data_IF_675613719831
#
_entry.id   IF_675613719831
#
_cell.length_a   1.000
_cell.length_b   1.000
_cell.length_c   1.000
_cell.angle_alpha   90.00
_cell.angle_beta   90.00
_cell.angle_gamma   90.00
#
_symmetry.space_group_name_H-M   'P 1'
#
loop_
_entity.id
_entity.type
_entity.pdbx_description
1 polymer ?
#
# COMPACT_ATOMS: atom_id res chain seq x y z
N UNK A 1 7.94 -20.72 5.14
CA UNK A 1 7.28 -19.63 4.90
C UNK A 1 6.34 -18.93 5.99
N UNK A 2 6.28 -17.30 7.19
CA UNK A 2 5.55 -17.12 7.97
C UNK A 2 5.72 -15.86 7.45
N UNK A 3 3.98 -15.49 6.81
CA UNK A 3 3.77 -14.06 7.00
C UNK A 3 2.97 -13.63 8.07
N UNK A 4 3.54 -12.61 8.10
CA UNK A 4 3.15 -11.30 9.42
C UNK A 4 1.87 -10.56 8.69
N UNK A 5 0.72 -10.41 9.10
CA UNK A 5 -0.12 -9.66 8.43
C UNK A 5 -0.71 -8.97 10.39
N UNK A 6 -1.23 -7.71 9.62
CA UNK A 6 -2.27 -6.96 10.59
C UNK A 6 -3.14 -7.30 10.24
N UNK A 7 -4.48 -7.60 11.62
CA UNK A 7 -5.77 -8.48 11.60
C UNK A 7 -7.03 -7.31 11.50
N UNK A 8 -7.53 -7.62 10.25
CA UNK A 8 -9.01 -6.39 10.14
C UNK A 8 -8.48 -5.33 9.32
N UNK A 9 -6.89 -5.40 8.53
CA UNK A 9 -6.40 -4.91 7.65
C UNK A 9 -7.19 -5.20 6.21
N UNK A 10 -7.32 -4.62 5.19
CA UNK A 10 -7.72 -4.55 3.87
C UNK A 10 -6.76 -5.79 3.56
N UNK A 11 -5.45 -6.16 3.69
CA UNK A 11 -4.78 -7.29 3.70
C UNK A 11 -5.20 -8.26 3.70
N UNK A 12 -5.48 -8.34 5.15
CA UNK A 12 -5.53 -10.07 5.56
C UNK A 12 -6.69 -11.06 4.72
N UNK A 13 -7.95 -10.72 4.34
CA UNK A 13 -8.82 -11.68 3.78
C UNK A 13 -8.46 -11.43 2.20
N UNK A 14 -7.03 -10.99 1.87
CA UNK A 14 -6.63 -10.78 0.09
C UNK A 14 -5.31 -11.55 0.20
N UNK A 15 -4.68 -11.64 1.33
CA UNK A 15 -3.35 -12.32 1.87
C UNK A 15 -3.84 -13.76 1.86
N UNK A 16 -4.99 -14.45 2.96
CA UNK A 16 -5.28 -15.37 3.10
C UNK A 16 -5.40 -16.26 1.69
N UNK A 17 -6.36 -15.47 0.68
CA UNK A 17 -6.37 -15.98 -0.56
C UNK A 17 -5.41 -16.45 -1.54
N UNK A 18 -4.32 -15.55 -1.49
CA UNK A 18 -2.92 -15.31 -2.23
C UNK A 18 -2.05 -16.07 -1.98
N UNK A 19 -2.25 -16.62 -0.29
CA UNK A 19 -1.16 -17.32 0.18
C UNK A 19 -0.80 -19.05 -0.45
N UNK A 20 0.75 -19.00 -0.93
CA UNK A 20 1.37 -20.55 -1.21
C UNK A 20 0.46 -21.56 -0.03
N UNK A 21 0.64 -22.65 -1.32
CA UNK A 21 0.25 -23.66 0.03
C UNK A 21 1.42 -23.79 0.89
N UNK A 22 1.20 -24.59 2.31
CA UNK A 22 2.50 -24.63 3.09
C UNK A 22 3.01 -22.96 4.00
N UNK A 23 2.47 -21.50 3.43
CA UNK A 23 2.72 -20.75 4.12
C UNK A 23 1.59 -20.93 5.52
N UNK A 24 2.54 -20.43 6.91
CA UNK A 24 1.57 -19.93 7.39
C UNK A 24 1.72 -18.50 7.93
N UNK A 25 0.19 -18.22 8.17
CA UNK A 25 -0.23 -16.34 8.55
C UNK A 25 -0.18 -16.41 9.62
N UNK A 26 0.54 -15.11 10.24
CA UNK A 26 0.50 -15.02 11.60
C UNK A 26 -0.10 -13.57 11.33
N UNK A 27 -1.23 -13.50 12.50
CA UNK A 27 -1.76 -12.06 12.62
C UNK A 27 -1.73 -11.49 14.08
N UNK A 28 -1.03 -10.14 13.61
CA UNK A 28 -0.47 -9.56 14.95
C UNK A 28 -2.06 -7.71 15.15
N UNK A 29 -2.15 -7.42 16.35
CA UNK A 29 -2.86 -6.54 16.74
C UNK A 29 -2.61 -5.04 16.02
N UNK A 30 -1.45 -4.55 15.90
CA UNK A 30 -1.16 -3.36 14.88
C UNK A 30 0.15 -3.87 14.16
N UNK A 31 0.39 -2.82 13.30
CA UNK A 31 1.53 -2.12 12.47
C UNK A 31 2.84 -2.43 13.08
N UNK A 32 3.14 -1.99 14.11
CA UNK A 32 3.78 -1.71 14.77
C UNK A 32 4.84 -3.41 15.59
N UNK A 33 4.03 -4.14 16.02
CA UNK A 33 3.88 -5.30 16.21
C UNK A 33 4.13 -6.16 15.17
N UNK A 34 3.38 -6.37 14.06
CA UNK A 34 4.05 -7.10 12.95
C UNK A 34 5.54 -6.00 12.34
N UNK A 35 5.80 -4.69 12.39
CA UNK A 35 7.18 -5.16 12.37
C UNK A 35 8.10 -5.51 13.02
N UNK A 36 8.11 -4.84 14.22
CA UNK A 36 8.52 -6.08 15.59
C UNK A 36 8.99 -7.32 15.13
N UNK A 37 8.03 -8.34 14.37
CA UNK A 37 8.09 -9.89 14.43
C UNK A 37 9.25 -9.77 12.97
N UNK A 38 8.78 -8.90 12.07
CA UNK A 38 9.43 -9.15 10.96
C UNK A 38 10.99 -8.72 11.84
N UNK A 39 11.44 -8.00 12.24
CA UNK A 39 12.82 -7.35 12.80
C UNK A 39 13.49 -8.06 13.57
N UNK A 40 12.72 -8.78 14.21
CA UNK A 40 13.30 -9.84 15.05
C UNK A 40 13.47 -11.85 14.82
N UNK A 41 12.80 -11.38 12.76
CA UNK A 41 13.07 -12.75 12.85
C UNK A 41 12.09 -13.85 12.87
N UNK A 42 10.96 -13.15 13.39
CA UNK A 42 9.66 -14.41 13.54
C UNK A 42 8.51 -14.72 12.38
N UNK A 43 8.90 -13.63 11.62
CA UNK A 43 7.89 -14.27 10.16
C UNK A 43 9.09 -13.24 8.98
N UNK A 44 9.28 -14.09 8.08
CA UNK A 44 10.17 -14.18 7.07
C UNK A 44 9.42 -12.83 6.17
N UNK A 45 8.22 -12.43 5.97
CA UNK A 45 7.80 -11.57 5.26
C UNK A 45 6.68 -10.83 5.90
N UNK A 46 6.84 -8.85 5.68
CA UNK A 46 5.66 -8.53 6.16
C UNK A 46 4.39 -8.33 5.05
N UNK A 47 3.32 -7.81 5.33
CA UNK A 47 2.44 -7.31 4.81
C UNK A 47 1.65 -6.76 4.85
N UNK A 48 1.59 -5.24 4.07
CA UNK A 48 0.96 -3.65 4.97
C UNK A 48 0.67 -2.66 3.67
N UNK A 49 -0.40 -2.09 3.83
CA UNK A 49 -0.08 -1.05 2.93
C UNK A 49 1.09 -0.58 2.18
N UNK A 50 1.17 0.42 1.12
CA UNK A 50 2.06 1.28 0.43
C UNK A 50 2.31 2.25 1.19
N UNK A 51 1.61 2.79 2.37
CA UNK A 51 1.73 4.05 3.11
C UNK A 51 2.04 3.87 4.36
N UNK A 52 1.83 3.02 5.22
CA UNK A 52 2.96 2.27 5.92
C UNK A 52 4.00 1.88 5.74
N UNK A 53 4.06 0.75 4.58
CA UNK A 53 5.26 0.51 4.22
C UNK A 53 6.25 1.27 4.00
N UNK A 54 6.35 2.35 3.41
CA UNK A 54 7.00 3.76 3.16
C UNK A 54 7.52 4.23 4.54
N UNK A 55 6.43 4.45 5.49
CA UNK A 55 6.83 4.89 6.84
C UNK A 55 7.99 3.61 7.61
N UNK A 56 7.69 2.71 7.25
CA UNK A 56 8.39 1.67 8.24
C UNK A 56 9.91 1.65 7.22
N UNK A 57 9.96 1.65 6.23
CA UNK A 57 11.26 1.70 5.59
C UNK A 57 11.86 2.82 5.96
N UNK A 58 11.55 4.19 5.65
CA UNK A 58 11.74 5.41 6.43
C UNK A 58 12.44 5.53 7.57
N UNK A 59 11.59 4.92 8.95
CA UNK A 59 11.91 4.46 10.20
C UNK A 59 13.25 3.55 10.52
N UNK A 60 13.63 2.88 9.45
CA UNK A 60 14.55 1.57 9.57
C UNK A 60 15.15 1.59 8.37
N UNK A 61 16.58 2.40 7.75
CA UNK A 61 16.87 2.88 6.60
C UNK A 61 18.22 1.24 6.68
N UNK A 62 18.58 1.02 7.53
CA UNK A 62 19.49 -0.21 7.76
C UNK A 62 19.23 -1.58 7.46
N UNK A 63 18.01 -1.56 7.44
CA UNK A 63 16.83 -2.90 7.32
C UNK A 63 16.69 -3.38 5.73
N UNK A 64 16.69 -2.30 4.76
CA UNK A 64 16.73 -2.58 3.64
C UNK A 64 15.39 -2.96 3.50
N UNK A 65 14.55 -2.19 3.95
CA UNK A 65 13.01 -3.25 3.57
C UNK A 65 12.34 -3.02 1.79
N UNK A 66 12.18 -4.01 1.22
CA UNK A 66 12.51 -3.91 -0.47
C UNK A 66 10.53 -4.71 -0.57
N UNK A 67 9.93 -4.13 -1.39
CA UNK A 67 8.86 -4.28 -1.99
C UNK A 67 9.10 -5.66 -2.64
N UNK A 68 8.82 -6.85 -2.14
CA UNK A 68 8.40 -8.08 -3.19
C UNK A 68 7.90 -8.22 -4.13
N UNK A 69 6.08 -8.12 -3.88
CA UNK A 69 4.97 -8.54 -4.77
C UNK A 69 4.48 -7.45 -3.97
N UNK A 70 2.51 -6.84 -4.67
CA UNK A 70 1.47 -6.58 -4.90
C UNK A 70 0.46 -7.62 -3.99
N UNK A 71 0.36 -8.12 -3.37
CA UNK A 71 -0.89 -8.75 -2.95
C UNK A 71 -2.45 -8.73 -4.01
N UNK A 72 -2.19 -7.05 -3.65
CA UNK A 72 -3.70 -6.43 -4.51
C UNK A 72 -3.78 -4.96 -5.06
N UNK A 73 -3.35 -4.84 -5.97
CA UNK A 73 -4.11 -3.28 -6.43
C UNK A 73 -5.46 -2.99 -5.81
N UNK A 74 -5.46 -1.61 -5.19
CA UNK A 74 -6.82 -1.08 -4.56
C UNK A 74 -6.63 0.32 -4.79
N UNK A 75 -6.18 1.05 -5.72
CA UNK A 75 -6.43 2.39 -6.20
C UNK A 75 -7.45 3.48 -5.45
N UNK A 76 -6.77 4.25 -4.78
CA UNK A 76 -6.93 5.29 -4.16
C UNK A 76 -8.30 6.15 -4.89
N UNK A 77 -9.93 6.36 -4.31
CA UNK A 77 -10.10 6.98 -5.46
C UNK A 77 -10.21 8.70 -4.87
N UNK A 78 -11.17 9.72 -5.48
CA UNK A 78 -11.72 10.85 -4.62
C UNK A 78 -13.23 10.91 -4.30
N UNK A 79 -13.73 10.88 -3.05
CA UNK A 79 -15.47 10.96 -3.45
C UNK A 79 -15.90 12.31 -3.41
N UNK A 80 -17.17 12.05 -4.27
CA UNK A 80 -17.91 13.14 -4.87
C UNK A 80 -19.55 12.57 -4.23
N UNK A 81 -20.27 14.16 -3.83
CA UNK A 81 -21.61 13.81 -3.76
C UNK A 81 -22.38 13.23 -4.91
N UNK A 82 -23.16 11.98 -4.59
CA UNK A 82 -23.74 11.62 -6.10
C UNK A 82 -24.44 12.66 -6.75
N UNK A 83 -24.96 12.70 -7.57
CA UNK A 83 -25.08 13.73 -8.50
C UNK A 83 -24.92 15.12 -8.76
N UNK A 84 -23.20 15.21 -8.21
CA UNK A 84 -22.40 16.34 -8.86
C UNK A 84 -21.77 15.86 -9.74
N UNK A 85 -21.87 15.62 -11.09
CA UNK A 85 -21.15 15.61 -12.17
C UNK A 85 -20.38 16.96 -12.77
N UNK A 86 -20.51 17.95 -12.24
CA UNK A 86 -19.68 18.96 -12.46
C UNK A 86 -18.43 18.68 -11.71
N UNK A 87 -18.97 19.06 -10.15
CA UNK A 87 -17.57 18.36 -9.55
C UNK A 87 -17.27 17.44 -9.91
N UNK A 88 -17.47 16.10 -10.06
CA UNK A 88 -17.28 14.81 -10.63
C UNK A 88 -15.88 15.10 -11.52
N UNK A 89 -15.80 16.28 -12.39
CA UNK A 89 -15.61 16.35 -13.53
C UNK A 89 -14.61 17.18 -13.37
N UNK A 90 -14.79 17.74 -12.49
CA UNK A 90 -13.55 18.76 -12.34
C UNK A 90 -12.33 18.37 -11.94
N UNK A 91 -12.96 17.34 -10.96
CA UNK A 91 -11.83 17.05 -9.69
C UNK A 91 -11.38 16.15 -10.52
N UNK A 92 -11.67 14.93 -11.76
CA UNK A 92 -11.51 13.86 -12.41
C UNK A 92 -10.40 14.84 -13.55
N UNK A 93 -10.76 16.12 -14.11
CA UNK A 93 -9.64 16.78 -15.06
C UNK A 93 -8.43 17.30 -14.36
N UNK A 94 -8.47 17.64 -12.42
CA UNK A 94 -7.62 18.20 -12.04
C UNK A 94 -6.70 17.08 -11.89
N UNK A 95 -7.54 15.95 -11.20
CA UNK A 95 -6.35 14.74 -11.10
C UNK A 95 -5.39 15.11 -12.43
N UNK A 96 -6.08 14.51 -13.61
CA UNK A 96 -5.61 14.28 -14.55
C UNK A 96 -4.34 14.98 -15.38
N UNK A 97 -4.53 16.60 -14.99
CA UNK A 97 -3.65 17.43 -15.12
C UNK A 97 -2.64 17.48 -14.46
N UNK A 98 -2.20 16.97 -13.18
CA UNK A 98 -1.30 17.04 -12.32
C UNK A 98 -0.73 15.02 -12.53
N UNK A 99 -1.33 14.69 -13.03
CA UNK A 99 -1.02 13.22 -13.13
C UNK A 99 0.25 13.67 -14.88
N UNK A 100 -0.48 14.03 -16.13
CA UNK A 100 0.33 14.81 -17.24
C UNK A 100 1.54 16.00 -16.82
N UNK A 101 1.34 16.65 -15.73
CA UNK A 101 2.24 17.46 -15.21
C UNK A 101 3.23 16.88 -14.49
N UNK A 102 3.50 15.67 -14.45
CA UNK A 102 4.89 15.06 -13.20
C UNK A 102 4.24 15.38 -11.60
N UNK A 103 3.64 16.29 -11.20
CA UNK A 103 3.46 16.62 -10.41
C UNK A 103 2.75 15.22 -8.73
N UNK A 104 1.99 14.29 -9.42
CA UNK A 104 1.66 13.12 -8.85
C UNK A 104 2.61 12.73 -8.28
N UNK A 105 3.79 12.03 -9.79
CA UNK A 105 4.80 11.06 -9.76
C UNK A 105 5.59 11.94 -8.77
N UNK A 106 6.08 12.86 -8.36
CA UNK A 106 6.82 13.67 -7.55
C UNK A 106 6.53 14.08 -6.36
N UNK A 107 5.60 13.64 -5.86
CA UNK A 107 4.36 13.25 -4.63
C UNK A 107 4.55 11.49 -4.19
N UNK A 108 4.23 10.90 -5.59
CA UNK A 108 4.68 9.46 -4.91
C UNK A 108 6.20 8.97 -4.43
N UNK A 109 7.43 9.69 -5.17
CA UNK A 109 8.50 9.33 -4.99
C UNK A 109 8.64 9.84 -3.76
N UNK A 110 8.36 11.48 -3.10
CA UNK A 110 8.68 11.92 -2.17
C UNK A 110 8.03 11.10 -0.71
N UNK A 111 7.21 10.60 -0.90
CA UNK A 111 5.56 10.21 0.21
C UNK A 111 6.20 8.59 0.25
N UNK A 112 6.20 8.01 -0.70
CA UNK A 112 6.14 6.35 -0.85
C UNK A 112 7.36 5.84 -1.66
N UNK A 113 8.44 6.37 -1.88
CA UNK A 113 9.62 6.05 -2.19
C UNK A 113 9.20 5.54 -3.63
N UNK A 114 8.31 5.57 -4.20
CA UNK A 114 8.26 4.63 -5.79
C UNK A 114 7.64 5.71 -6.89
N UNK A 115 8.17 5.36 -7.73
CA UNK A 115 6.82 6.09 -9.06
C UNK A 115 5.51 6.04 -9.37
N UNK A 116 5.00 7.06 -9.23
CA UNK A 116 3.59 6.78 -9.46
C UNK A 116 2.90 5.62 -10.53
N UNK A 117 2.53 4.45 -9.80
CA UNK A 117 1.98 3.63 -10.80
C UNK A 117 0.73 4.14 -11.67
N UNK A 118 0.14 3.01 -12.63
CA UNK A 118 -0.46 3.44 -13.36
C UNK A 118 -1.78 3.83 -12.87
N UNK A 119 -2.32 5.26 -13.15
CA UNK A 119 -3.61 5.63 -12.53
C UNK A 119 -4.97 4.95 -13.71
N UNK A 120 -5.89 4.32 -13.41
CA UNK A 120 -7.02 4.28 -14.47
C UNK A 120 -7.13 5.53 -15.07
N UNK A 121 -7.77 5.41 -16.54
CA UNK A 121 -8.32 6.04 -17.29
C UNK A 121 -9.99 6.75 -16.74
N UNK A 122 -10.40 7.90 -17.05
CA UNK A 122 -11.70 8.18 -16.99
C UNK A 122 -12.52 7.28 -17.50
#
# INVERSE_FOLDING_TARGET
MKAGVTGGTIEDPELSKALPEGAELIHFGDNAATLSAYLAGQVDVLVTGNTVAAKLAAGNPDKALETKFVVRQSPAFIGVKSGEANMLQWVNVFVLHKKLGGVLNDLSIKWLGQELPYLPSL
#
